data_IF_090635812707
#
_entry.id   IF_090635812707
#
_cell.length_a   1.000
_cell.length_b   1.000
_cell.length_c   1.000
_cell.angle_alpha   90.00
_cell.angle_beta   90.00
_cell.angle_gamma   90.00
#
_symmetry.space_group_name_H-M   'P 1'
#
loop_
_entity.id
_entity.type
_entity.pdbx_description
1 polymer ?
#
# COMPACT_ATOMS: atom_id res chain seq x y z
N UNK A 1 10.28 47.05 4.33
CA UNK A 1 10.50 45.76 3.81
C UNK A 1 8.61 44.97 3.48
N UNK A 2 8.60 44.68 2.13
CA UNK A 2 7.62 43.91 1.81
C UNK A 2 7.46 42.08 2.20
N UNK A 3 6.03 41.83 2.60
CA UNK A 3 6.46 40.52 2.21
C UNK A 3 6.08 40.17 1.38
N UNK A 4 6.78 39.14 0.90
CA UNK A 4 6.85 38.21 -0.73
C UNK A 4 5.86 37.47 -0.52
N UNK A 5 5.34 37.06 -0.09
CA UNK A 5 3.86 35.97 0.23
C UNK A 5 2.24 37.40 -0.16
N UNK A 6 2.35 38.12 0.76
CA UNK A 6 1.11 39.19 0.82
C UNK A 6 1.18 40.23 0.14
N UNK A 7 2.61 40.70 -0.50
CA UNK A 7 3.10 41.93 -0.75
C UNK A 7 2.48 43.09 0.05
N UNK A 8 2.25 43.19 1.80
CA UNK A 8 2.29 44.11 2.56
C UNK A 8 3.62 44.49 2.91
N UNK A 9 3.40 45.90 3.65
CA UNK A 9 4.36 46.57 4.52
C UNK A 9 4.78 45.49 5.74
N UNK A 10 6.19 44.90 5.66
CA UNK A 10 5.96 44.64 7.37
C UNK A 10 7.08 45.68 8.34
N UNK A 11 6.91 45.21 9.37
CA UNK A 11 6.66 45.87 10.45
C UNK A 11 8.02 45.28 10.95
N UNK A 12 9.10 45.84 11.53
CA UNK A 12 10.95 45.01 11.87
C UNK A 12 10.35 43.89 12.61
N UNK A 13 9.61 43.49 13.51
CA UNK A 13 9.26 42.57 14.72
C UNK A 13 8.17 41.29 14.10
N UNK A 14 7.95 41.92 12.94
CA UNK A 14 6.86 40.98 12.10
C UNK A 14 7.37 40.34 11.33
N UNK A 15 9.06 40.57 11.11
CA UNK A 15 9.67 40.06 9.47
C UNK A 15 10.21 38.57 10.21
N UNK A 16 9.87 37.66 9.13
CA UNK A 16 10.86 36.07 9.15
C UNK A 16 11.42 35.96 7.63
N UNK A 17 12.44 35.16 7.70
CA UNK A 17 12.87 34.72 6.66
C UNK A 17 12.47 33.74 6.08
N UNK A 18 12.16 33.18 4.74
CA UNK A 18 12.06 31.78 4.33
C UNK A 18 13.94 31.45 4.13
N UNK A 19 13.87 29.73 5.25
CA UNK A 19 15.28 28.98 5.38
C UNK A 19 15.63 28.54 4.30
N UNK A 20 14.73 28.37 2.95
CA UNK A 20 15.46 28.20 1.87
C UNK A 20 16.03 29.39 0.86
N UNK A 21 15.35 30.15 0.42
CA UNK A 21 15.49 30.90 -0.62
C UNK A 21 15.94 32.56 -0.19
N UNK A 22 15.54 32.72 1.76
CA UNK A 22 15.80 33.76 2.09
C UNK A 22 15.15 35.36 1.94
N UNK A 23 14.60 34.95 0.82
CA UNK A 23 12.72 36.38 0.96
C UNK A 23 12.19 36.28 1.99
N UNK A 24 12.12 37.21 2.44
CA UNK A 24 11.34 38.09 3.50
C UNK A 24 9.87 38.12 3.50
N UNK A 25 9.36 37.27 4.44
CA UNK A 25 7.73 36.59 4.90
C UNK A 25 7.36 37.25 6.24
N UNK A 26 6.77 37.64 6.04
CA UNK A 26 5.81 38.31 8.05
C UNK A 26 4.73 37.02 7.96
N UNK A 27 5.51 36.43 9.24
CA UNK A 27 5.01 35.99 10.83
C UNK A 27 3.49 35.00 10.55
N UNK A 28 2.79 35.87 9.74
CA UNK A 28 1.33 35.09 9.24
C UNK A 28 1.50 34.36 7.97
N UNK A 29 2.26 34.74 7.16
CA UNK A 29 2.52 34.09 5.76
C UNK A 29 3.57 32.98 5.58
N UNK A 30 4.42 32.92 7.02
CA UNK A 30 4.99 31.91 6.87
C UNK A 30 4.63 30.78 7.27
N UNK A 31 4.62 29.57 6.01
CA UNK A 31 4.64 28.48 6.16
C UNK A 31 5.85 27.75 6.88
N UNK A 32 5.48 26.41 7.28
CA UNK A 32 6.21 25.48 8.20
C UNK A 32 6.76 24.31 7.82
N UNK A 33 7.72 23.80 7.34
CA UNK A 33 8.11 22.80 7.21
C UNK A 33 7.39 21.71 7.65
N UNK A 34 6.85 20.18 6.76
CA UNK A 34 6.33 19.90 8.16
C UNK A 34 6.61 18.57 9.10
N UNK A 35 8.28 18.59 8.64
CA UNK A 35 8.89 17.72 9.86
C UNK A 35 9.73 18.35 10.73
N UNK A 36 10.38 20.09 9.80
CA UNK A 36 11.02 20.22 11.43
C UNK A 36 10.96 21.82 11.63
N UNK A 37 10.05 22.06 11.39
CA UNK A 37 9.22 23.20 11.35
C UNK A 37 10.23 24.45 10.77
N UNK A 38 10.83 24.46 10.09
CA UNK A 38 11.77 25.56 9.86
C UNK A 38 10.43 26.44 8.71
N UNK A 39 11.10 27.99 8.82
CA UNK A 39 9.60 28.89 8.14
C UNK A 39 10.32 29.09 6.55
N UNK A 40 9.45 28.68 6.07
CA UNK A 40 9.18 28.96 4.00
C UNK A 40 8.09 29.45 3.57
N UNK A 41 8.50 30.40 2.72
CA UNK A 41 7.61 31.27 1.88
C UNK A 41 6.75 30.39 0.93
N UNK A 42 5.65 30.67 0.54
CA UNK A 42 4.50 29.72 -0.17
C UNK A 42 5.11 29.21 -1.37
N UNK A 43 5.52 30.01 -2.64
CA UNK A 43 6.98 28.74 -3.43
C UNK A 43 7.26 28.54 -2.90
N UNK A 44 8.64 27.95 -1.93
CA UNK A 44 9.37 27.11 -1.18
C UNK A 44 8.65 25.95 -0.79
N UNK A 45 7.23 26.02 -0.46
CA UNK A 45 6.41 24.96 0.46
C UNK A 45 5.66 24.51 -0.34
N UNK A 46 5.22 24.92 -1.64
CA UNK A 46 4.37 24.14 -2.48
C UNK A 46 5.73 23.69 -3.58
N UNK A 47 6.75 24.10 -4.16
CA UNK A 47 7.16 23.48 -4.36
C UNK A 47 8.16 21.98 -4.20
N UNK A 48 8.76 22.57 -2.81
CA UNK A 48 9.00 21.15 -2.21
C UNK A 48 8.00 20.20 -1.44
N UNK A 49 6.21 20.53 -2.03
CA UNK A 49 5.59 19.44 -1.39
C UNK A 49 5.21 19.76 0.33
N UNK A 50 5.47 20.58 0.69
CA UNK A 50 5.32 21.25 2.07
C UNK A 50 6.29 21.21 3.09
N UNK A 51 7.59 20.38 2.92
CA UNK A 51 9.05 20.73 3.39
C UNK A 51 10.05 20.94 3.01
N UNK A 52 11.32 21.71 3.64
CA UNK A 52 12.28 22.25 3.37
C UNK A 52 13.11 21.44 2.18
N UNK A 53 14.35 22.38 1.87
CA UNK A 53 14.82 21.07 0.68
C UNK A 53 15.66 20.12 1.65
N UNK A 54 16.22 20.23 2.60
CA UNK A 54 16.70 19.23 3.71
C UNK A 54 16.07 17.78 4.24
N UNK A 55 14.58 18.30 4.61
CA UNK A 55 13.68 17.37 4.58
C UNK A 55 12.93 16.71 2.65
N UNK A 56 13.05 17.04 2.12
CA UNK A 56 12.55 16.67 1.04
C UNK A 56 13.60 16.20 0.03
N UNK A 57 13.95 14.78 0.53
CA UNK A 57 15.11 14.38 0.03
C UNK A 57 14.39 12.69 -0.86
N UNK A 58 13.65 12.99 -2.15
CA UNK A 58 12.61 11.61 -2.62
C UNK A 58 13.74 11.01 -3.19
N UNK A 59 14.38 11.15 -3.99
CA UNK A 59 15.92 10.11 -4.73
C UNK A 59 16.51 9.10 -3.79
N UNK A 60 16.49 9.57 -2.00
CA UNK A 60 16.58 8.07 -1.47
C UNK A 60 15.69 7.41 -1.41
N UNK A 61 14.60 8.38 -0.68
CA UNK A 61 13.35 7.46 -0.08
C UNK A 61 12.78 6.27 -0.82
N UNK A 62 12.64 7.06 -2.42
CA UNK A 62 12.27 6.32 -3.45
C UNK A 62 13.38 5.04 -4.57
N UNK A 63 14.53 5.33 -4.10
CA UNK A 63 15.49 4.59 -4.03
C UNK A 63 14.84 3.10 -4.56
N UNK A 64 14.20 2.29 -3.34
CA UNK A 64 13.56 1.25 -3.66
C UNK A 64 12.27 1.55 -3.44
N UNK A 65 11.02 0.83 -3.54
CA UNK A 65 9.73 0.79 -3.36
C UNK A 65 8.99 -0.60 -3.35
N UNK A 66 8.52 -0.30 -1.95
CA UNK A 66 7.48 -1.62 -2.09
C UNK A 66 6.42 -1.96 -2.91
N UNK A 67 6.01 -2.97 -3.11
CA UNK A 67 4.69 -3.60 -4.42
C UNK A 67 3.89 -2.95 -3.40
N UNK A 68 3.16 -2.77 -1.97
CA UNK A 68 2.32 -2.12 -1.42
C UNK A 68 2.10 -0.36 -1.93
N UNK A 69 3.38 0.08 -1.97
CA UNK A 69 2.92 1.65 -2.41
C UNK A 69 2.85 1.74 -4.23
N UNK A 70 3.31 0.75 -4.73
CA UNK A 70 2.82 0.89 -6.24
C UNK A 70 1.22 0.84 -6.09
N UNK A 71 0.95 -0.14 -5.49
CA UNK A 71 -0.61 -0.58 -5.57
C UNK A 71 -1.49 1.09 -4.82
N UNK A 72 -0.63 1.44 -4.04
CA UNK A 72 -1.60 2.57 -3.17
C UNK A 72 -1.56 3.70 -4.20
N UNK A 73 -0.12 4.39 -4.72
CA UNK A 73 0.45 4.92 -6.06
C UNK A 73 -1.13 4.94 -6.84
N UNK A 74 -1.02 3.92 -7.85
CA UNK A 74 -2.31 3.40 -8.49
C UNK A 74 -3.58 3.74 -8.16
N UNK A 75 -4.24 3.77 -6.80
CA UNK A 75 -5.42 4.34 -6.44
C UNK A 75 -5.16 5.55 -6.01
N UNK A 76 -4.14 6.44 -5.46
CA UNK A 76 -4.16 7.86 -4.72
C UNK A 76 -2.66 7.91 -4.76
N UNK A 77 -2.30 8.78 -6.10
CA UNK A 77 -0.98 9.29 -5.81
C UNK A 77 -0.32 10.34 -4.45
N UNK A 78 -1.26 10.41 -4.30
CA UNK A 78 -1.23 11.87 -2.32
C UNK A 78 -0.93 11.23 -1.11
N UNK A 79 -1.37 9.67 -1.24
CA UNK A 79 -1.45 9.04 0.12
C UNK A 79 -0.07 8.28 -0.07
N UNK A 80 0.61 8.31 -1.56
CA UNK A 80 2.01 7.72 -1.06
C UNK A 80 2.64 9.21 -0.31
N UNK A 81 2.38 10.11 -0.77
CA UNK A 81 3.19 11.50 -0.66
C UNK A 81 2.76 11.78 1.20
N UNK A 82 2.00 11.33 1.37
CA UNK A 82 1.25 11.31 2.92
C UNK A 82 2.02 10.48 3.72
N UNK A 83 2.26 9.87 3.23
CA UNK A 83 2.46 8.25 4.00
C UNK A 83 3.54 8.18 3.66
N UNK A 84 4.50 8.09 3.32
CA UNK A 84 6.07 7.81 2.46
C UNK A 84 6.90 9.17 2.31
N UNK A 85 6.58 10.75 2.29
CA UNK A 85 7.53 11.49 2.17
C UNK A 85 7.36 12.29 3.86
N UNK A 86 5.92 12.73 4.04
CA UNK A 86 4.86 13.44 5.16
C UNK A 86 5.72 12.24 6.38
N UNK A 87 5.36 11.41 6.33
CA UNK A 87 5.46 9.97 7.15
C UNK A 87 4.57 10.20 8.13
N UNK A 88 3.10 10.93 7.89
CA UNK A 88 1.89 10.25 8.21
C UNK A 88 1.23 9.23 8.12
N UNK A 89 1.23 8.03 8.96
CA UNK A 89 0.97 6.73 8.84
C UNK A 89 -0.26 6.42 9.20
N UNK A 90 -1.35 6.12 8.79
CA UNK A 90 -2.38 5.76 9.13
C UNK A 90 -2.35 4.32 10.22
N UNK A 91 -3.53 4.39 11.27
CA UNK A 91 -3.28 3.68 11.90
C UNK A 91 -3.08 1.73 11.46
N UNK A 92 -3.20 1.20 12.02
CA UNK A 92 -3.29 -0.24 11.46
C UNK A 92 -4.44 -0.91 12.18
N UNK A 93 -4.94 -1.07 11.16
CA UNK A 93 -6.81 -1.63 11.21
C UNK A 93 -6.58 -3.08 11.62
N UNK A 94 -7.54 -3.51 12.37
CA UNK A 94 -8.16 -4.82 12.57
C UNK A 94 -7.66 -6.41 12.18
N UNK A 95 -8.16 -5.92 10.16
CA UNK A 95 -8.16 -6.83 9.16
C UNK A 95 -6.73 -7.14 8.68
N UNK A 96 -5.58 -5.71 8.57
CA UNK A 96 -4.71 -5.63 8.48
C UNK A 96 -3.73 -6.69 9.28
N UNK A 97 -3.86 -6.03 10.57
CA UNK A 97 -3.32 -6.88 11.87
C UNK A 97 -3.36 -8.71 12.09
N UNK A 98 -5.00 -9.03 11.55
CA UNK A 98 -5.22 -10.31 11.89
C UNK A 98 -4.44 -11.62 10.62
N UNK A 99 -4.47 -9.84 9.58
CA UNK A 99 -3.46 -10.53 8.35
C UNK A 99 -1.95 -10.57 8.71
N UNK A 100 -1.37 -10.08 9.20
CA UNK A 100 -0.17 -10.38 10.00
C UNK A 100 0.18 -11.35 11.40
N UNK A 101 -0.40 -11.70 11.63
CA UNK A 101 -0.64 -12.54 12.81
C UNK A 101 -0.62 -13.96 12.40
N UNK A 102 -1.88 -13.90 11.28
CA UNK A 102 -2.05 -15.12 10.53
C UNK A 102 -0.97 -15.53 9.81
N UNK A 103 0.00 -14.75 8.94
CA UNK A 103 0.85 -14.99 8.01
C UNK A 103 2.33 -15.08 9.29
N UNK A 104 2.45 -15.14 10.59
CA UNK A 104 3.92 -14.97 11.11
C UNK A 104 3.50 -16.27 11.48
N UNK A 105 2.09 -16.50 12.25
CA UNK A 105 1.99 -18.61 12.85
C UNK A 105 1.70 -19.25 11.33
N UNK A 106 1.26 -19.04 10.38
CA UNK A 106 1.38 -19.95 9.32
C UNK A 106 3.26 -20.03 9.39
N UNK A 107 3.99 -18.94 9.46
CA UNK A 107 5.38 -18.98 8.79
C UNK A 107 5.85 -20.09 9.96
N UNK A 108 5.69 -20.23 11.19
CA UNK A 108 6.00 -20.92 12.32
C UNK A 108 5.74 -22.22 11.99
N UNK A 109 4.08 -22.69 11.85
CA UNK A 109 3.74 -23.67 11.66
C UNK A 109 4.76 -24.59 10.02
N UNK A 110 5.00 -23.55 9.03
CA UNK A 110 5.37 -24.46 7.74
C UNK A 110 7.44 -24.49 8.15
N UNK A 111 7.14 -23.94 9.48
CA UNK A 111 9.43 -23.77 9.90
C UNK A 111 8.78 -25.75 10.68
N UNK A 112 7.63 -26.41 11.01
CA UNK A 112 7.76 -27.07 12.50
C UNK A 112 7.56 -26.53 13.60
N UNK A 113 7.57 -25.11 13.61
CA UNK A 113 7.70 -24.61 15.05
C UNK A 113 6.26 -24.80 15.92
N UNK A 114 5.20 -24.75 15.91
CA UNK A 114 4.10 -25.33 15.90
C UNK A 114 3.52 -26.48 15.28
N UNK A 115 2.39 -27.30 15.95
CA UNK A 115 1.52 -27.70 15.92
C UNK A 115 -0.09 -26.98 16.64
N UNK A 116 -1.13 -27.47 16.21
CA UNK A 116 -2.19 -26.81 15.57
C UNK A 116 -2.68 -26.32 16.84
N UNK A 117 -2.77 -27.17 17.86
CA UNK A 117 -3.15 -26.88 19.15
C UNK A 117 -2.17 -24.42 19.60
N UNK A 118 -1.06 -25.26 19.88
CA UNK A 118 0.10 -24.13 20.23
C UNK A 118 -0.32 -22.75 19.01
N UNK A 119 -0.50 -23.02 17.78
CA UNK A 119 -0.91 -22.26 16.75
C UNK A 119 -1.89 -21.45 17.15
N UNK A 120 -3.28 -21.74 17.46
CA UNK A 120 -4.43 -21.28 17.67
C UNK A 120 -4.34 -20.98 18.89
N UNK A 121 -3.53 -21.16 20.09
CA UNK A 121 -3.58 -20.63 21.48
C UNK A 121 -2.82 -19.44 20.69
N UNK A 122 -1.36 -19.34 20.57
CA UNK A 122 -0.25 -18.31 19.78
C UNK A 122 -1.47 -17.17 19.27
N UNK A 123 -2.05 -17.63 18.30
CA UNK A 123 -3.57 -16.54 17.80
C UNK A 123 -4.05 -15.90 18.87
N UNK A 124 -5.00 -16.50 19.66
CA UNK A 124 -5.47 -16.28 20.94
C UNK A 124 -4.44 -15.04 21.61
N UNK A 125 -3.59 -15.24 22.11
CA UNK A 125 -2.15 -14.41 22.59
C UNK A 125 -2.26 -13.57 21.96
N UNK A 126 -2.07 -13.17 20.89
CA UNK A 126 -1.29 -12.22 20.07
C UNK A 126 -2.60 -11.52 19.55
N UNK A 127 -3.54 -11.52 19.48
CA UNK A 127 -5.12 -10.75 19.71
C UNK A 127 -5.23 -10.09 20.68
N UNK A 128 -5.03 -10.75 21.86
CA UNK A 128 -5.20 -10.07 23.03
C UNK A 128 -4.07 -9.30 22.98
N UNK A 129 -3.12 -9.32 23.18
CA UNK A 129 -1.87 -8.40 23.28
C UNK A 129 -2.68 -7.51 22.21
N UNK A 130 -2.85 -7.59 20.92
CA UNK A 130 -3.60 -6.10 20.23
C UNK A 130 -4.28 -5.34 20.89
N UNK A 131 -5.28 -5.93 21.33
CA UNK A 131 -6.54 -5.68 21.63
C UNK A 131 -6.29 -4.86 23.06
N UNK A 132 -5.65 -5.16 23.68
CA UNK A 132 -4.79 -4.69 24.58
C UNK A 132 -4.13 -3.10 24.70
N UNK A 133 -3.51 -3.05 23.87
CA UNK A 133 -2.57 -1.86 23.36
C UNK A 133 -3.59 -0.83 22.27
N UNK A 134 -4.66 -1.37 21.50
CA UNK A 134 -5.37 -0.26 20.92
C UNK A 134 -6.29 0.55 21.59
N UNK A 135 -6.18 2.00 21.02
CA UNK A 135 -6.95 2.81 22.26
C UNK A 135 -8.44 3.21 21.03
N UNK A 136 -8.83 2.78 20.15
CA UNK A 136 -10.04 3.01 19.59
C UNK A 136 -10.33 1.55 19.61
N UNK A 137 -12.02 1.59 19.54
CA UNK A 137 -12.55 0.32 19.25
C UNK A 137 -13.00 0.18 18.11
N UNK A 138 -12.39 1.11 16.72
CA UNK A 138 -12.19 0.82 15.19
C UNK A 138 -11.44 -0.35 15.17
N UNK A 139 -10.44 -0.42 15.88
CA UNK A 139 -9.20 -1.37 15.77
C UNK A 139 -9.06 -2.80 15.96
N UNK A 140 -10.18 -2.62 17.31
CA UNK A 140 -10.01 -4.01 18.22
C UNK A 140 -10.46 -5.38 17.28
N UNK A 141 -9.63 -6.42 17.45
CA UNK A 141 -10.16 -7.81 16.82
C UNK A 141 -11.78 -7.88 17.44
N UNK A 142 -12.64 -8.66 16.64
CA UNK A 142 -13.65 -8.84 17.67
C UNK A 142 -13.58 -10.73 17.46
N UNK A 143 -14.81 -10.72 18.16
CA UNK A 143 -14.55 -12.49 18.38
C UNK A 143 -14.99 -12.89 16.76
N UNK A 144 -15.59 -12.01 15.92
CA UNK A 144 -16.09 -12.65 14.24
C UNK A 144 -14.38 -12.71 13.61
N UNK A 145 -13.54 -11.69 14.05
CA UNK A 145 -12.32 -11.65 13.30
C UNK A 145 -11.20 -12.68 13.89
N UNK A 146 -11.30 -13.02 14.89
CA UNK A 146 -10.86 -14.03 15.56
C UNK A 146 -11.12 -15.46 15.37
N UNK A 147 -12.65 -16.02 14.58
CA UNK A 147 -12.91 -16.66 13.63
C UNK A 147 -12.44 -16.94 12.72
N UNK A 148 -12.19 -15.64 12.04
CA UNK A 148 -11.40 -16.04 10.53
C UNK A 148 -10.23 -16.18 11.04
N UNK A 149 -9.74 -15.64 11.67
CA UNK A 149 -8.03 -16.45 12.08
C UNK A 149 -7.96 -17.79 12.16
N UNK A 150 -8.76 -18.02 12.63
CA UNK A 150 -8.95 -19.97 13.48
C UNK A 150 -9.06 -20.45 11.97
N UNK A 151 -10.47 -19.53 11.52
CA UNK A 151 -10.31 -20.77 10.47
C UNK A 151 -8.99 -21.06 9.32
N UNK A 152 -8.67 -19.38 8.85
CA UNK A 152 -7.67 -19.92 8.43
C UNK A 152 -6.36 -21.21 8.72
N UNK A 153 -5.96 -20.40 9.78
CA UNK A 153 -4.96 -21.97 10.42
C UNK A 153 -5.83 -22.99 10.35
N UNK A 154 -6.95 -23.74 10.40
CA UNK A 154 -6.93 -24.55 10.38
C UNK A 154 -7.45 -25.13 9.14
N UNK A 155 -7.69 -24.38 8.01
CA UNK A 155 -7.69 -24.64 6.63
C UNK A 155 -6.21 -24.86 6.36
N UNK A 156 -5.42 -23.78 6.84
CA UNK A 156 -3.63 -24.37 6.31
C UNK A 156 -3.03 -25.88 7.05
N UNK A 157 -4.01 -25.88 8.24
CA UNK A 157 -3.39 -27.41 8.78
C UNK A 157 -4.43 -28.17 7.68
N UNK A 158 -5.32 -28.10 6.99
CA UNK A 158 -5.51 -29.24 6.18
C UNK A 158 -5.31 -29.46 4.96
N UNK A 159 -4.13 -28.18 4.42
CA UNK A 159 -3.42 -28.48 2.89
C UNK A 159 -2.34 -28.61 2.98
N UNK A 160 -1.45 -28.57 4.31
CA UNK A 160 0.14 -27.70 4.39
C UNK A 160 1.03 -28.95 3.74
N UNK A 161 0.69 -30.30 4.23
CA UNK A 161 1.11 -31.63 3.48
C UNK A 161 0.64 -32.01 1.68
N UNK A 162 0.36 -30.66 1.25
CA UNK A 162 0.42 -30.74 -0.28
C UNK A 162 1.19 -30.57 -0.72
N UNK A 163 1.84 -29.50 -0.11
CA UNK A 163 3.13 -28.62 -0.13
C UNK A 163 4.90 -29.70 -0.15
N UNK A 164 5.30 -29.01 -1.29
CA UNK A 164 6.72 -29.42 -1.42
C UNK A 164 7.45 -29.29 -0.14
N UNK A 165 8.83 -30.53 0.27
CA UNK A 165 9.88 -29.35 1.44
C UNK A 165 10.41 -28.85 0.98
N UNK A 166 11.01 -28.26 -0.75
CA UNK A 166 11.79 -27.60 -0.32
C UNK A 166 11.42 -26.17 -0.95
N UNK A 167 11.40 -25.01 0.13
CA UNK A 167 10.70 -24.30 0.10
C UNK A 167 11.39 -22.80 0.93
N UNK A 168 11.29 -22.09 0.93
CA UNK A 168 11.35 -20.61 1.63
C UNK A 168 9.98 -20.03 1.71
N UNK A 169 10.08 -19.54 3.15
CA UNK A 169 8.56 -18.45 3.71
C UNK A 169 9.52 -17.35 3.87
N UNK A 170 8.75 -16.32 3.46
CA UNK A 170 8.84 -14.80 4.07
C UNK A 170 9.88 -14.33 2.67
N UNK A 171 9.58 -15.27 1.53
CA UNK A 171 11.11 -14.89 0.82
C UNK A 171 11.12 -13.65 0.32
N UNK A 172 11.77 -12.51 0.55
CA UNK A 172 12.10 -11.18 -0.12
C UNK A 172 12.83 -10.90 -1.09
N UNK A 173 12.58 -10.27 -1.95
CA UNK A 173 13.13 -10.20 -3.57
C UNK A 173 13.32 -8.47 -4.02
N UNK A 174 14.13 -8.23 -3.98
CA UNK A 174 14.40 -6.72 -5.01
C UNK A 174 14.87 -6.98 -6.29
N UNK A 175 14.23 -6.60 -7.55
CA UNK A 175 14.67 -6.28 -8.54
C UNK A 175 14.15 -4.92 -9.55
N UNK A 176 15.43 -4.35 -10.79
CA UNK A 176 14.44 -3.58 -11.50
C UNK A 176 14.19 -3.65 -12.80
N UNK A 177 12.88 -3.20 -12.79
CA UNK A 177 12.14 -3.11 -14.19
C UNK A 177 12.66 -2.33 -15.13
N UNK A 178 13.79 -1.28 -14.70
CA UNK A 178 14.59 -0.32 -15.73
C UNK A 178 15.68 0.22 -14.50
N UNK A 179 17.11 0.28 -14.91
CA UNK A 179 17.96 0.22 -13.73
C UNK A 179 18.20 2.17 -13.82
N UNK A 180 17.16 2.66 -14.41
CA UNK A 180 17.20 4.22 -14.34
C UNK A 180 16.07 4.55 -13.55
N UNK A 181 14.97 3.60 -12.89
CA UNK A 181 14.13 3.44 -12.32
C UNK A 181 14.01 3.15 -10.47
N UNK A 182 13.14 3.05 -9.64
CA UNK A 182 13.72 2.48 -8.85
C UNK A 182 13.42 0.97 -8.47
N UNK A 183 14.36 0.40 -7.90
CA UNK A 183 13.96 -0.99 -7.58
C UNK A 183 12.89 -1.55 -6.93
N UNK A 184 11.96 -2.58 -6.80
CA UNK A 184 10.98 -3.34 -6.36
C UNK A 184 11.09 -4.10 -5.53
N UNK A 185 10.68 -3.99 -4.57
CA UNK A 185 10.71 -4.55 -2.78
C UNK A 185 9.26 -5.14 -3.57
N UNK A 186 9.39 -6.83 -2.96
CA UNK A 186 8.32 -7.61 -2.84
C UNK A 186 8.78 -8.46 -1.95
N UNK A 187 8.06 -9.43 -0.90
CA UNK A 187 7.81 -10.29 0.05
C UNK A 187 6.90 -11.21 -0.28
N UNK A 188 7.05 -12.85 -0.66
CA UNK A 188 6.73 -12.99 -1.12
C UNK A 188 6.03 -14.73 0.24
N UNK A 189 5.08 -14.85 0.49
CA UNK A 189 5.09 -15.79 1.42
C UNK A 189 5.48 -16.99 1.33
N UNK A 190 5.34 -17.82 0.40
CA UNK A 190 6.08 -19.39 0.11
C UNK A 190 6.18 -19.25 -1.40
N UNK A 191 7.62 -19.46 -1.58
CA UNK A 191 8.19 -20.16 -3.38
C UNK A 191 8.76 -21.75 -2.96
N UNK A 192 8.22 -22.31 -3.24
CA UNK A 192 8.17 -24.10 -3.48
C UNK A 192 8.95 -24.21 -4.64
N UNK A 193 10.20 -25.04 -4.86
CA UNK A 193 10.57 -25.95 -6.39
C UNK A 193 9.79 -27.00 -5.91
N UNK A 194 9.59 -27.84 -7.02
CA UNK A 194 8.86 -29.27 -7.46
C UNK A 194 9.36 -29.41 -8.66
N UNK A 195 10.68 -30.02 -8.07
CA UNK A 195 12.00 -30.17 -9.52
C UNK A 195 12.49 -29.46 -9.98
N UNK A 196 12.48 -28.93 -11.31
CA UNK A 196 13.10 -27.73 -11.44
C UNK A 196 11.84 -26.21 -11.37
N UNK A 197 10.81 -26.66 -11.07
CA UNK A 197 9.54 -26.00 -11.37
C UNK A 197 9.81 -24.92 -10.14
N UNK A 198 9.32 -23.69 -10.33
CA UNK A 198 8.69 -23.00 -9.25
C UNK A 198 7.40 -22.91 -9.33
N UNK A 199 6.80 -22.56 -7.47
CA UNK A 199 5.77 -22.28 -7.36
C UNK A 199 5.65 -21.41 -6.17
N UNK A 200 4.53 -20.27 -6.53
CA UNK A 200 4.45 -19.32 -5.89
C UNK A 200 2.97 -19.33 -4.74
N UNK A 201 2.97 -19.58 -3.79
CA UNK A 201 1.92 -19.62 -2.75
C UNK A 201 1.64 -18.03 -1.79
N UNK A 202 0.67 -17.84 -1.50
CA UNK A 202 0.38 -16.17 -1.30
C UNK A 202 -0.96 -16.43 -0.25
N UNK A 203 -0.63 -16.81 1.22
CA UNK A 203 -1.79 -17.01 2.22
C UNK A 203 -3.03 -15.48 2.23
N UNK A 204 -4.39 -15.42 2.33
CA UNK A 204 -5.26 -14.43 2.35
C UNK A 204 -6.27 -14.77 3.05
N UNK A 205 -6.28 -13.93 3.97
CA UNK A 205 -7.58 -14.03 5.35
C UNK A 205 -8.70 -13.61 4.54
N UNK A 206 -8.64 -12.78 3.18
CA UNK A 206 -9.71 -12.01 2.83
C UNK A 206 -10.50 -12.57 2.33
N UNK A 207 -11.19 -11.63 1.27
CA UNK A 207 -12.44 -12.33 0.44
C UNK A 207 -12.06 -13.08 -0.63
N UNK A 208 -12.16 -13.79 -1.50
CA UNK A 208 -11.52 -14.08 -3.07
C UNK A 208 -12.10 -12.81 -3.95
N UNK A 209 -10.82 -12.59 -4.72
CA UNK A 209 -10.78 -12.00 -5.92
C UNK A 209 -12.15 -12.67 -7.16
N UNK A 210 -12.44 -11.40 -7.94
CA UNK A 210 -13.46 -12.31 -8.86
C UNK A 210 -13.07 -11.40 -10.10
N UNK A 211 -13.51 -11.54 -11.31
CA UNK A 211 -14.01 -10.82 -11.90
C UNK A 211 -12.27 -10.17 -13.15
N UNK A 212 -12.37 -9.01 -13.50
CA UNK A 212 -11.22 -8.18 -13.81
C UNK A 212 -10.43 -7.89 -12.86
N UNK A 213 -10.58 -8.15 -12.14
CA UNK A 213 -9.81 -7.49 -10.33
C UNK A 213 -8.59 -8.63 -10.71
N UNK A 214 -8.51 -9.94 -10.65
CA UNK A 214 -7.77 -11.40 -11.42
C UNK A 214 -6.62 -10.90 -12.49
N UNK A 215 -6.74 -9.90 -13.25
CA UNK A 215 -5.81 -9.46 -13.93
C UNK A 215 -5.49 -7.87 -13.86
N UNK A 216 -6.06 -7.56 -13.19
CA UNK A 216 -5.52 -5.51 -12.74
C UNK A 216 -5.04 -5.42 -11.80
N UNK A 217 -5.20 -6.70 -10.71
CA UNK A 217 -4.39 -6.49 -9.42
C UNK A 217 -2.51 -6.48 -9.77
N UNK A 218 -1.91 -5.80 -9.04
CA UNK A 218 -0.53 -5.73 -9.46
C UNK A 218 0.30 -6.96 -8.87
N UNK A 219 -0.67 -7.47 -7.50
CA UNK A 219 0.49 -8.41 -7.27
C UNK A 219 0.46 -9.35 -7.40
N UNK A 220 0.08 -9.98 -8.35
CA UNK A 220 0.46 -11.64 -9.03
C UNK A 220 1.15 -11.18 -10.16
N UNK A 221 1.44 -10.22 -11.17
CA UNK A 221 2.34 -10.14 -12.16
C UNK A 221 3.73 -9.68 -11.51
N UNK A 222 3.60 -8.83 -10.24
CA UNK A 222 4.80 -8.05 -9.56
C UNK A 222 5.65 -9.74 -9.50
N UNK A 223 4.81 -9.95 -8.21
CA UNK A 223 5.89 -11.63 -7.69
C UNK A 223 6.01 -12.21 -8.55
N UNK A 224 5.47 -12.27 -10.17
CA UNK A 224 5.89 -13.31 -10.67
C UNK A 224 7.30 -12.60 -11.83
N UNK A 225 7.43 -11.56 -12.32
CA UNK A 225 8.24 -11.00 -12.69
C UNK A 225 9.64 -10.48 -11.87
N UNK A 226 9.15 -10.42 -10.57
CA UNK A 226 10.15 -10.25 -9.54
C UNK A 226 11.13 -11.82 -9.47
N UNK A 227 10.06 -12.96 -9.60
CA UNK A 227 10.84 -14.03 -9.22
C UNK A 227 11.55 -14.50 -10.97
N UNK A 228 11.02 -14.33 -12.04
CA UNK A 228 11.72 -14.36 -13.55
C UNK A 228 13.15 -13.43 -13.50
N UNK A 229 13.05 -12.40 -13.05
CA UNK A 229 14.19 -11.70 -12.73
C UNK A 229 15.46 -11.85 -11.38
N UNK A 230 14.78 -12.85 -10.97
CA UNK A 230 15.82 -13.19 -9.92
C UNK A 230 16.56 -14.68 -10.43
N UNK A 231 15.46 -15.70 -11.06
CA UNK A 231 15.70 -17.22 -11.37
C UNK A 231 16.04 -16.94 -12.82
N UNK A 232 15.71 -16.23 -13.90
CA UNK A 232 15.25 -16.38 -14.64
C UNK A 232 14.59 -16.95 -15.91
N UNK A 233 13.91 -17.70 -14.61
CA UNK A 233 12.23 -18.58 -15.75
C UNK A 233 11.22 -17.92 -14.93
N UNK A 234 10.27 -18.12 -15.58
CA UNK A 234 9.03 -17.74 -15.05
C UNK A 234 7.94 -18.93 -13.99
N UNK A 235 7.45 -18.37 -13.06
CA UNK A 235 6.99 -19.87 -11.79
C UNK A 235 5.68 -20.51 -12.53
N UNK A 236 5.92 -22.03 -12.45
CA UNK A 236 4.73 -22.68 -12.99
C UNK A 236 3.49 -22.19 -12.54
N UNK A 237 3.33 -21.88 -11.50
CA UNK A 237 1.89 -21.04 -10.92
C UNK A 237 2.50 -19.88 -10.65
N UNK A 238 1.48 -19.08 -9.81
CA UNK A 238 1.06 -18.48 -9.04
C UNK A 238 -0.34 -18.39 -8.28
N UNK A 239 -0.38 -19.25 -6.51
CA UNK A 239 -1.73 -19.50 -6.24
C UNK A 239 -1.97 -18.37 -5.05
N UNK A 240 -3.27 -18.13 -5.33
CA UNK A 240 -4.01 -17.48 -4.20
C UNK A 240 -4.27 -18.46 -3.33
N UNK A 241 -4.20 -18.63 -2.16
CA UNK A 241 -4.79 -19.25 -1.10
C UNK A 241 -5.75 -18.67 -0.39
N UNK A 242 -7.29 -18.48 -0.27
CA UNK A 242 -8.02 -17.81 0.65
C UNK A 242 -8.64 -18.45 1.98
N UNK A 243 -7.97 -18.97 2.65
CA UNK A 243 -7.73 -19.97 3.80
C UNK A 243 -8.81 -19.95 4.50
N UNK A 244 -9.49 -18.41 4.56
CA UNK A 244 -11.11 -18.45 5.20
C UNK A 244 -12.24 -18.83 4.50
N UNK A 245 -12.35 -19.03 3.60
CA UNK A 245 -12.58 -19.71 2.61
C UNK A 245 -12.76 -21.13 1.52
N UNK A 246 -11.73 -21.71 2.17
CA UNK A 246 -11.26 -22.96 1.56
C UNK A 246 -11.01 -22.70 0.11
N UNK A 247 -10.66 -21.97 -0.88
CA UNK A 247 -10.89 -21.65 -2.11
C UNK A 247 -9.04 -20.96 -2.28
N UNK A 248 -8.88 -21.73 -3.75
CA UNK A 248 -7.73 -21.48 -4.43
C UNK A 248 -7.85 -21.02 -5.79
N UNK A 249 -7.08 -19.98 -6.13
CA UNK A 249 -7.11 -19.21 -7.24
C UNK A 249 -5.76 -19.59 -7.90
N UNK A 250 -5.53 -19.98 -9.25
CA UNK A 250 -4.04 -20.33 -9.47
C UNK A 250 -4.07 -19.84 -10.88
N UNK A 251 -3.15 -19.22 -11.41
CA UNK A 251 -1.93 -18.49 -12.34
C UNK A 251 -1.47 -19.60 -12.77
N UNK A 252 -1.91 -20.20 -13.92
CA UNK A 252 -1.10 -21.09 -14.95
C UNK A 252 -0.28 -20.79 -15.71
N UNK A 253 0.21 -21.12 -15.85
CA UNK A 253 1.50 -20.18 -16.82
C UNK A 253 1.39 -20.99 -18.14
N UNK A 254 1.72 -20.10 -19.35
CA UNK A 254 1.47 -20.29 -20.50
C UNK A 254 1.97 -19.99 -21.39
N UNK A 255 3.45 -19.54 -21.43
CA UNK A 255 4.60 -19.77 -22.00
C UNK A 255 4.88 -17.73 -22.10
N UNK A 256 5.46 -16.82 -22.34
CA UNK A 256 5.75 -15.84 -22.91
C UNK A 256 5.59 -14.66 -21.78
N UNK A 257 5.32 -15.14 -20.63
CA UNK A 257 4.79 -14.19 -19.38
C UNK A 257 3.09 -13.88 -19.23
N UNK A 258 3.02 -15.23 -20.22
CA UNK A 258 1.34 -15.16 -20.33
C UNK A 258 0.63 -16.14 -19.02
N UNK A 259 -0.20 -15.97 -18.15
CA UNK A 259 -0.83 -16.92 -17.02
C UNK A 259 -2.41 -16.99 -17.49
N UNK A 260 -2.77 -17.86 -17.44
CA UNK A 260 -4.21 -18.23 -17.40
C UNK A 260 -4.85 -18.73 -15.88
N UNK A 261 -6.25 -18.22 -15.79
CA UNK A 261 -7.00 -18.22 -14.33
C UNK A 261 -8.53 -18.85 -14.63
N UNK A 262 -8.50 -20.08 -14.57
CA UNK A 262 -9.81 -20.80 -14.58
C UNK A 262 -10.94 -20.07 -13.46
N UNK A 263 -11.76 -19.90 -13.52
CA UNK A 263 -13.16 -19.97 -13.02
C UNK A 263 -14.53 -20.27 -12.58
N UNK A 264 -15.38 -20.93 -11.89
CA UNK A 264 -16.41 -21.32 -12.14
C UNK A 264 -17.02 -21.27 -13.49
N UNK A 265 -16.79 -19.95 -13.99
CA UNK A 265 -17.74 -19.28 -14.72
C UNK A 265 -17.33 -18.70 -16.36
N UNK A 266 -15.52 -18.30 -15.95
CA UNK A 266 -15.08 -17.59 -16.87
C UNK A 266 -13.49 -17.81 -16.82
N UNK A 267 -12.83 -18.02 -18.28
CA UNK A 267 -11.35 -17.65 -18.22
C UNK A 267 -10.56 -16.67 -18.31
N UNK A 268 -9.57 -16.35 -17.62
CA UNK A 268 -9.11 -14.59 -17.03
C UNK A 268 -7.35 -15.34 -18.04
N UNK A 269 -6.81 -13.76 -19.18
CA UNK A 269 -5.30 -14.29 -19.32
C UNK A 269 -4.88 -13.09 -18.30
N UNK A 270 -3.47 -13.01 -18.13
CA UNK A 270 -3.25 -12.59 -17.80
C UNK A 270 -1.93 -12.10 -18.25
N UNK A 271 -1.54 -11.13 -18.75
CA UNK A 271 -0.35 -10.50 -19.59
C UNK A 271 1.01 -10.15 -18.58
N UNK A 272 1.58 -10.87 -18.10
CA UNK A 272 2.40 -9.50 -17.13
C UNK A 272 3.55 -8.88 -17.27
N UNK A 273 4.01 -8.95 -18.97
CA UNK A 273 4.80 -7.33 -19.77
C UNK A 273 3.73 -6.21 -19.77
N UNK A 274 2.44 -6.31 -19.59
CA UNK A 274 1.46 -5.39 -19.48
C UNK A 274 1.26 -4.86 -18.31
N UNK A 275 1.38 -5.69 -17.17
CA UNK A 275 1.36 -5.21 -16.07
C UNK A 275 2.48 -4.61 -15.56
N UNK A 276 3.55 -5.11 -16.01
CA UNK A 276 4.82 -4.33 -15.79
C UNK A 276 5.08 -2.64 -16.86
N UNK A 277 4.31 -2.67 -18.01
CA UNK A 277 4.29 -1.34 -18.90
C UNK A 277 3.50 -0.78 -17.41
N UNK A 278 2.73 -0.84 -16.95
CA UNK A 278 1.80 0.35 -16.04
C UNK A 278 2.53 0.38 -14.73
N UNK A 279 3.64 -0.47 -14.38
CA UNK A 279 4.24 -0.46 -12.96
C UNK A 279 5.43 0.12 -13.60
N UNK A 280 6.13 0.28 -14.98
CA UNK A 280 6.97 1.08 -15.45
C UNK A 280 6.43 2.77 -15.24
N UNK A 281 5.20 3.06 -16.00
CA UNK A 281 4.81 4.50 -15.62
C UNK A 281 4.61 4.76 -14.82
N UNK A 282 3.95 3.93 -13.52
CA UNK A 282 3.88 4.61 -12.40
C UNK A 282 5.13 5.24 -11.46
N UNK A 283 6.10 3.78 -11.89
CA UNK A 283 7.78 4.56 -11.07
C UNK A 283 8.28 5.61 -11.68
N UNK A 284 7.75 5.72 -12.79
CA UNK A 284 8.58 7.25 -13.57
C UNK A 284 7.58 7.95 -13.40
N UNK A 285 6.25 8.02 -12.95
CA UNK A 285 5.92 9.39 -12.00
C UNK A 285 6.08 9.50 -10.70
N UNK A 286 6.39 8.25 -10.11
CA UNK A 286 7.01 8.25 -8.31
C UNK A 286 8.45 9.09 -8.56
N UNK A 287 9.30 8.59 -9.36
CA UNK A 287 10.69 9.30 -9.68
C UNK A 287 10.66 10.64 -10.01
N UNK A 288 9.31 11.42 -10.92
CA UNK A 288 9.52 12.87 -11.72
C UNK A 288 8.42 13.57 -10.38
N UNK A 289 7.94 13.19 -9.24
CA UNK A 289 7.47 13.51 -7.58
C UNK A 289 5.99 13.78 -8.46
N UNK A 290 4.76 13.34 -9.33
CA UNK A 290 3.77 13.33 -9.60
C UNK A 290 3.05 12.82 -8.28
N UNK A 291 2.69 13.67 -7.37
CA UNK A 291 1.94 12.94 -6.37
C UNK A 291 0.36 13.97 -6.33
N UNK A 292 -0.16 14.18 -7.76
CA UNK A 292 -1.28 14.87 -7.65
C UNK A 292 -2.50 14.01 -7.38
N UNK A 293 -3.15 14.44 -6.81
CA UNK A 293 -4.50 14.12 -6.18
C UNK A 293 -5.47 13.84 -7.27
N UNK A 294 -6.18 12.81 -7.26
CA UNK A 294 -6.89 12.36 -8.01
C UNK A 294 -8.42 13.11 -7.79
N UNK A 295 -9.29 13.52 -9.06
CA UNK A 295 -10.35 14.60 -9.46
C UNK A 295 -11.54 14.24 -9.27
N UNK A 296 -11.50 12.93 -9.44
CA UNK A 296 -13.07 12.07 -9.91
C UNK A 296 -13.88 12.32 -9.22
N UNK A 297 -15.27 12.36 -9.61
CA UNK A 297 -16.15 11.73 -8.12
C UNK A 297 -16.08 10.51 -7.37
N UNK A 298 -15.55 9.83 -8.16
CA UNK A 298 -15.32 8.12 -7.46
C UNK A 298 -14.36 8.73 -6.54
N UNK A 299 -13.44 8.94 -6.78
CA UNK A 299 -12.33 9.42 -6.08
C UNK A 299 -12.41 10.49 -4.57
N UNK A 300 -13.22 11.27 -4.96
CA UNK A 300 -13.78 12.11 -4.05
C UNK A 300 -14.88 11.45 -2.46
N UNK A 301 -15.40 10.46 -3.46
CA UNK A 301 -16.28 9.67 -2.59
C UNK A 301 -15.44 8.69 -1.78
N UNK A 302 -14.55 8.13 -2.45
CA UNK A 302 -13.75 6.78 -1.85
C UNK A 302 -12.87 7.97 -0.35
N UNK A 303 -12.21 9.07 -0.78
CA UNK A 303 -11.29 9.80 0.36
C UNK A 303 -12.60 9.89 1.34
N UNK A 304 -13.46 10.51 1.26
CA UNK A 304 -14.67 10.80 2.01
C UNK A 304 -15.48 9.40 3.18
N UNK A 305 -15.06 8.47 2.49
CA UNK A 305 -15.44 7.43 3.32
C UNK A 305 -14.94 6.21 3.72
N UNK A 306 -13.91 5.73 3.12
CA UNK A 306 -12.99 4.91 3.08
C UNK A 306 -11.46 5.46 3.17
N UNK A 307 -11.08 6.54 2.80
CA UNK A 307 -9.90 6.64 2.81
C UNK A 307 -9.37 7.67 4.47
N UNK A 308 -8.56 6.92 5.02
CA UNK A 308 -8.15 7.35 6.34
C UNK A 308 -7.80 9.03 6.74
N UNK A 309 -6.75 9.26 5.08
CA UNK A 309 -6.11 10.58 5.01
C UNK A 309 -7.11 11.29 4.77
N UNK A 310 -8.26 11.30 4.07
CA UNK A 310 -9.34 11.74 3.63
C UNK A 310 -10.18 12.64 5.16
N UNK A 311 -11.08 11.10 6.01
CA UNK A 311 -11.80 10.95 7.02
C UNK A 311 -11.15 11.83 8.07
N UNK A 312 -10.23 11.46 8.33
CA UNK A 312 -8.84 12.25 9.53
C UNK A 312 -9.11 13.65 9.32
N UNK A 313 -9.00 14.13 8.41
CA UNK A 313 -8.90 15.32 8.04
C UNK A 313 -7.23 16.11 7.90
N UNK A 314 -6.55 14.85 7.18
CA UNK A 314 -5.15 14.78 6.91
C UNK A 314 -4.51 15.40 5.81
N UNK A 315 -5.93 14.99 4.86
CA UNK A 315 -5.58 15.05 3.57
C UNK A 315 -5.81 16.42 2.99
N UNK A 316 -4.90 17.38 2.99
CA UNK A 316 -5.41 18.83 2.91
C UNK A 316 -5.64 19.12 1.53
N UNK A 317 -5.43 18.50 0.51
CA UNK A 317 -5.92 18.74 -0.37
C UNK A 317 -7.82 18.78 -1.28
N UNK A 318 -8.47 17.94 -0.01
CA UNK A 318 -9.94 18.43 -0.34
C UNK A 318 -9.96 19.97 0.58
N UNK A 319 -10.03 20.71 -0.12
CA UNK A 319 -10.40 21.80 0.81
C UNK A 319 -11.89 21.69 1.79
N UNK A 320 -11.67 21.66 2.88
CA UNK A 320 -12.65 21.67 3.84
C UNK A 320 -13.71 22.54 3.83
N UNK A 321 -13.67 23.76 3.00
CA UNK A 321 -14.75 24.33 2.27
C UNK A 321 -15.69 23.61 1.37
N UNK A 322 -15.16 23.02 0.39
CA UNK A 322 -15.65 22.01 -0.74
C UNK A 322 -16.25 21.45 -0.05
N UNK A 323 -15.52 20.17 1.01
CA UNK A 323 -16.24 19.46 1.70
C UNK A 323 -17.54 19.47 2.42
N UNK A 324 -17.30 20.75 3.30
CA UNK A 324 -18.57 20.80 3.90
C UNK A 324 -19.48 21.29 3.31
N UNK A 325 -20.06 21.99 2.04
CA UNK A 325 -20.41 22.72 0.91
C UNK A 325 -20.84 20.96 0.57
N UNK A 326 -20.80 19.82 -0.11
CA UNK A 326 -20.86 18.77 -0.56
C UNK A 326 -21.44 17.93 0.73
N UNK A 327 -21.21 18.13 1.89
CA UNK A 327 -21.80 17.54 3.31
C UNK A 327 -23.01 17.84 4.15
N UNK A 328 -23.09 19.46 4.01
CA UNK A 328 -24.39 20.46 4.37
C UNK A 328 -25.56 20.12 3.46
N UNK A 329 -25.37 19.50 2.11
CA UNK A 329 -26.96 19.21 1.41
C UNK A 329 -27.26 19.82 1.50
N UNK A 330 -26.43 21.09 0.58
CA UNK A 330 -27.61 22.15 -0.30
C UNK A 330 -27.55 21.34 -1.89
N UNK A 331 -28.72 20.34 -1.87
CA UNK A 331 -29.54 20.10 -2.81
C UNK A 331 -29.57 21.26 -4.17
N UNK A 332 -28.56 21.08 -4.95
CA UNK A 332 -28.86 22.51 -6.20
C UNK A 332 -30.64 21.31 -6.88
N UNK A 333 -31.09 22.33 -6.12
CA UNK A 333 -32.88 22.49 -7.16
C UNK A 333 -32.48 22.89 -7.97
N UNK A 334 -31.50 22.66 -9.27
CA UNK A 334 -31.77 22.95 -10.86
C UNK A 334 -31.64 22.22 -11.89
N UNK A 335 -32.59 21.39 -11.11
CA UNK A 335 -33.31 20.60 -13.16
C UNK A 335 -34.89 20.74 -13.04
N UNK A 336 -34.77 21.81 -14.02
CA UNK A 336 -36.10 22.32 -14.55
C UNK A 336 -35.78 22.13 -16.18
#
# INVERSE_FOLDING_TARGET
MYCNSCLKKIEKENITYCSQCGVPICKKCANHCMQCGKELCDSCYEDNHYLCEECYKPDEIFSVIRRSHIEQYAGCPYSIYLQVILGITPPMGKHAELGIITHEIIEKIEKGELNKTEALNELQEKINAWNKVVEDNYSVITMELEEVGKNCINEFFKIKDMFGNKFKSEYNIKYSIDDSLPKISCTLDRIEWVGKDIHIHDWKTGKPMSGKKLITDLQPPLYIYGIYKEFGEYPKTFNLHYLNHGKRIIYKYRGDGIYEIETTRNTYILNVDDAIKRTKKILKDIKHKKFNMPTSQTHQWRCKNLCWFGISGKCKGVEIEQWKKLTNGEKNNNME
#
